data_IF_175006460762
#
_entry.id   IF_175006460762
#
_cell.length_a   1.000
_cell.length_b   1.000
_cell.length_c   1.000
_cell.angle_alpha   90.00
_cell.angle_beta   90.00
_cell.angle_gamma   90.00
#
_symmetry.space_group_name_H-M   'P 1'
#
loop_
_entity.id
_entity.type
_entity.pdbx_description
1 polymer ?
2 branched ?
3 non-polymer ?
4 non-polymer ?
5 non-polymer ?
6 water ?
#
# COMPACT_ATOMS: atom_id res chain seq x y z
N UNK A 1 2.03 -6.77 23.26
CA UNK A 1 1.78 -5.42 22.77
C UNK A 1 0.28 -5.15 22.67
N UNK A 2 -0.22 -4.27 23.53
CA UNK A 2 -1.65 -3.98 23.57
C UNK A 2 -2.03 -2.68 22.86
N UNK A 3 -1.08 -1.81 22.57
CA UNK A 3 -1.33 -0.67 21.70
C UNK A 3 -0.01 -0.27 21.08
N UNK A 4 -0.09 0.35 19.90
CA UNK A 4 1.10 0.81 19.19
C UNK A 4 0.70 2.00 18.32
N UNK A 5 1.48 3.07 18.36
CA UNK A 5 1.22 4.19 17.48
C UNK A 5 2.54 4.84 17.10
N UNK A 6 2.57 5.41 15.89
CA UNK A 6 3.78 6.11 15.45
C UNK A 6 3.38 7.08 14.36
N UNK A 7 4.26 8.05 14.10
CA UNK A 7 3.95 8.98 13.03
C UNK A 7 5.24 9.49 12.39
N UNK A 8 5.10 9.83 11.12
CA UNK A 8 6.15 10.45 10.32
C UNK A 8 5.50 11.69 9.71
N UNK A 9 5.86 12.87 10.21
CA UNK A 9 5.42 14.11 9.57
C UNK A 9 6.02 14.23 8.18
N UNK A 10 7.31 13.89 8.08
CA UNK A 10 8.01 13.60 6.83
C UNK A 10 9.00 12.49 7.15
N UNK A 11 9.92 12.19 6.24
CA UNK A 11 10.78 11.03 6.41
C UNK A 11 12.23 11.43 6.56
N UNK A 12 12.90 10.75 7.47
CA UNK A 12 14.24 11.08 7.94
C UNK A 12 15.25 10.22 7.20
N UNK A 13 16.31 10.86 6.67
CA UNK A 13 17.38 10.12 6.04
C UNK A 13 18.06 9.15 7.00
N UNK A 14 17.99 9.43 8.31
CA UNK A 14 18.63 8.61 9.33
C UNK A 14 17.60 7.82 10.14
N UNK A 15 16.46 7.50 9.53
CA UNK A 15 15.41 6.76 10.19
C UNK A 15 15.94 5.42 10.72
N UNK A 16 15.41 4.99 11.87
CA UNK A 16 15.79 3.72 12.48
C UNK A 16 14.66 2.71 12.58
N UNK A 17 13.40 3.13 12.44
CA UNK A 17 12.28 2.24 12.67
C UNK A 17 11.59 1.78 11.40
N UNK A 18 12.25 1.93 10.25
CA UNK A 18 11.72 1.44 8.99
C UNK A 18 12.59 0.33 8.41
N UNK A 19 11.94 -0.74 7.98
CA UNK A 19 12.57 -1.76 7.16
C UNK A 19 12.41 -1.34 5.71
N UNK A 20 13.53 -1.09 5.02
CA UNK A 20 13.54 -0.72 3.60
C UNK A 20 13.73 -1.97 2.75
N UNK A 21 12.86 -2.14 1.74
CA UNK A 21 12.99 -3.27 0.83
C UNK A 21 13.07 -2.77 -0.60
N UNK A 22 13.86 -3.48 -1.41
CA UNK A 22 13.98 -3.09 -2.81
C UNK A 22 14.62 -1.73 -2.97
N UNK A 23 13.98 -0.89 -3.79
CA UNK A 23 14.54 0.39 -4.19
C UNK A 23 14.10 1.53 -3.29
N UNK A 24 13.40 1.25 -2.20
CA UNK A 24 12.90 2.31 -1.33
C UNK A 24 14.05 3.10 -0.70
N UNK A 25 13.94 4.42 -0.72
CA UNK A 25 14.98 5.27 -0.17
C UNK A 25 14.37 6.61 0.22
N UNK A 26 15.07 7.35 1.06
CA UNK A 26 14.60 8.63 1.56
C UNK A 26 15.35 9.74 0.82
N UNK A 27 14.60 10.63 0.18
CA UNK A 27 15.20 11.69 -0.62
C UNK A 27 15.70 12.83 0.26
N UNK A 28 16.43 13.76 -0.38
CA UNK A 28 16.93 14.93 0.31
C UNK A 28 15.80 15.89 0.71
N UNK A 29 14.62 15.74 0.13
CA UNK A 29 13.45 16.53 0.50
C UNK A 29 12.56 15.81 1.51
N UNK A 30 13.10 14.81 2.23
CA UNK A 30 12.39 14.11 3.29
C UNK A 30 11.15 13.39 2.76
N UNK A 31 11.26 12.91 1.54
CA UNK A 31 10.23 12.11 0.89
C UNK A 31 10.68 10.66 0.87
N UNK A 32 9.77 9.74 1.15
CA UNK A 32 10.06 8.33 0.97
C UNK A 32 9.78 8.00 -0.49
N UNK A 33 10.86 7.86 -1.28
CA UNK A 33 10.75 7.49 -2.69
C UNK A 33 10.78 5.96 -2.78
N UNK A 34 9.61 5.36 -3.07
CA UNK A 34 9.53 3.91 -3.02
C UNK A 34 10.23 3.29 -4.22
N UNK A 35 10.06 3.85 -5.41
CA UNK A 35 10.60 3.23 -6.61
C UNK A 35 11.86 3.96 -7.09
N UNK A 36 12.63 3.23 -7.91
CA UNK A 36 13.96 3.64 -8.35
C UNK A 36 13.88 4.85 -9.28
N UNK A 37 14.86 5.75 -9.14
CA UNK A 37 15.00 6.87 -10.05
C UNK A 37 16.42 6.87 -10.60
N UNK A 38 16.60 7.52 -11.74
CA UNK A 38 17.95 7.63 -12.30
C UNK A 38 18.69 8.77 -11.60
N UNK A 39 19.87 9.12 -12.12
CA UNK A 39 20.69 10.13 -11.45
C UNK A 39 20.08 11.51 -11.50
N UNK A 40 19.13 11.75 -12.42
CA UNK A 40 18.41 13.02 -12.49
C UNK A 40 17.08 12.99 -11.76
N UNK A 41 16.77 11.91 -11.06
CA UNK A 41 15.53 11.79 -10.34
C UNK A 41 14.36 11.33 -11.16
N UNK A 42 14.59 10.94 -12.44
CA UNK A 42 13.51 10.48 -13.32
C UNK A 42 13.16 9.03 -12.99
N UNK A 43 11.88 8.68 -13.03
CA UNK A 43 11.48 7.30 -12.74
C UNK A 43 11.95 6.35 -13.83
N UNK A 44 12.21 5.10 -13.44
CA UNK A 44 12.73 4.10 -14.36
C UNK A 44 11.84 2.87 -14.37
N UNK A 45 12.04 2.04 -15.40
CA UNK A 45 11.28 0.81 -15.56
C UNK A 45 11.73 -0.26 -14.56
N UNK A 46 10.79 -1.14 -14.22
CA UNK A 46 11.02 -2.42 -13.54
C UNK A 46 11.67 -2.21 -12.17
N UNK A 47 10.90 -1.70 -11.27
CA UNK A 47 11.39 -1.39 -9.93
C UNK A 47 10.29 -1.67 -8.91
N UNK A 48 10.66 -2.18 -7.71
CA UNK A 48 9.78 -2.31 -6.55
C UNK A 48 10.48 -1.70 -5.35
N UNK A 49 9.75 -0.94 -4.55
CA UNK A 49 10.24 -0.55 -3.24
C UNK A 49 9.13 -0.69 -2.22
N UNK A 50 9.52 -1.08 -1.01
CA UNK A 50 8.56 -1.22 0.08
C UNK A 50 9.20 -0.73 1.38
N UNK A 51 8.36 -0.31 2.31
CA UNK A 51 8.77 -0.08 3.70
C UNK A 51 7.79 -0.77 4.62
N UNK A 52 8.31 -1.26 5.74
CA UNK A 52 7.50 -1.79 6.82
C UNK A 52 7.97 -1.15 8.11
N UNK A 53 7.07 -0.85 9.04
CA UNK A 53 7.54 -0.42 10.34
C UNK A 53 8.19 -1.60 11.07
N UNK A 54 9.28 -1.31 11.80
CA UNK A 54 10.00 -2.36 12.51
C UNK A 54 9.17 -2.94 13.67
N UNK A 55 8.26 -2.15 14.23
CA UNK A 55 7.39 -2.64 15.31
C UNK A 55 6.22 -3.41 14.72
N UNK A 56 6.01 -4.62 15.24
CA UNK A 56 4.94 -5.49 14.77
C UNK A 56 3.65 -5.18 15.51
N UNK A 57 2.52 -5.44 14.84
CA UNK A 57 1.20 -5.19 15.40
C UNK A 57 0.60 -6.54 15.76
N UNK A 58 0.10 -6.67 17.00
CA UNK A 58 -0.71 -7.84 17.33
C UNK A 58 -2.12 -7.59 16.85
N UNK A 59 -2.50 -8.25 15.77
CA UNK A 59 -3.79 -8.04 15.14
C UNK A 59 -4.89 -8.79 15.85
N UNK A 60 -4.59 -9.97 16.39
CA UNK A 60 -5.58 -10.71 17.14
C UNK A 60 -4.85 -11.68 18.05
N UNK A 61 -5.58 -12.22 19.02
CA UNK A 61 -5.02 -13.17 19.99
C UNK A 61 -5.88 -14.42 19.97
N UNK A 62 -5.30 -15.52 19.51
CA UNK A 62 -6.03 -16.78 19.49
C UNK A 62 -6.48 -17.18 20.89
N UNK A 63 -5.60 -16.98 21.88
CA UNK A 63 -5.90 -17.47 23.23
C UNK A 63 -7.07 -16.75 23.86
N UNK A 64 -7.36 -15.52 23.44
CA UNK A 64 -8.33 -14.69 24.12
C UNK A 64 -9.42 -14.10 23.23
N UNK A 65 -9.39 -14.32 21.92
CA UNK A 65 -10.37 -13.78 20.99
C UNK A 65 -10.47 -12.25 21.06
N UNK A 66 -9.35 -11.57 21.32
CA UNK A 66 -9.25 -10.13 21.13
C UNK A 66 -8.83 -9.83 19.68
N UNK A 67 -9.28 -8.70 19.17
CA UNK A 67 -8.91 -8.25 17.82
C UNK A 67 -8.58 -6.77 17.88
N UNK A 68 -7.58 -6.35 17.10
CA UNK A 68 -7.15 -4.97 17.10
C UNK A 68 -7.98 -4.14 16.13
N UNK A 69 -8.13 -2.87 16.45
CA UNK A 69 -8.53 -1.88 15.46
C UNK A 69 -7.31 -1.08 15.05
N UNK A 70 -7.40 -0.41 13.93
CA UNK A 70 -6.36 0.47 13.54
C UNK A 70 -6.93 1.60 12.69
N UNK A 71 -6.21 2.72 12.75
CA UNK A 71 -6.50 3.89 11.94
C UNK A 71 -5.15 4.35 11.39
N UNK A 72 -5.09 4.63 10.10
CA UNK A 72 -3.82 5.09 9.53
C UNK A 72 -4.11 6.20 8.54
N UNK A 73 -3.26 7.21 8.53
CA UNK A 73 -3.36 8.35 7.62
C UNK A 73 -2.05 8.47 6.87
N UNK A 74 -2.12 8.81 5.58
CA UNK A 74 -0.89 9.01 4.81
C UNK A 74 -1.19 9.90 3.63
N UNK A 75 -0.13 10.43 3.02
CA UNK A 75 -0.28 11.23 1.82
C UNK A 75 0.85 10.90 0.85
N UNK A 76 0.57 11.03 -0.44
CA UNK A 76 1.57 10.69 -1.44
C UNK A 76 1.27 11.47 -2.72
N UNK A 77 2.28 11.55 -3.58
CA UNK A 77 2.06 12.05 -4.93
C UNK A 77 2.86 11.19 -5.90
N UNK A 78 2.41 11.19 -7.15
CA UNK A 78 3.02 10.40 -8.21
C UNK A 78 3.42 11.33 -9.36
N UNK A 79 4.59 11.08 -9.95
CA UNK A 79 5.06 11.92 -11.05
C UNK A 79 5.63 11.06 -12.16
N UNK A 80 5.41 11.49 -13.40
CA UNK A 80 5.87 10.73 -14.56
C UNK A 80 5.82 11.56 -15.83
N UNK A 81 6.72 11.32 -16.79
CA UNK A 81 6.59 11.95 -18.11
C UNK A 81 5.62 11.24 -19.04
N UNK A 82 5.14 10.05 -18.67
CA UNK A 82 4.36 9.21 -19.58
C UNK A 82 2.88 9.57 -19.60
N UNK A 83 2.25 9.25 -20.73
CA UNK A 83 0.79 9.31 -20.83
C UNK A 83 0.12 8.22 -20.01
N UNK A 84 0.79 7.09 -19.80
CA UNK A 84 0.21 5.95 -19.07
C UNK A 84 1.15 5.56 -17.94
N UNK A 85 1.26 6.40 -16.93
CA UNK A 85 2.20 6.11 -15.83
C UNK A 85 1.74 4.94 -14.98
N UNK A 86 2.70 4.24 -14.38
CA UNK A 86 2.44 2.93 -13.76
C UNK A 86 3.47 2.65 -12.64
N UNK A 87 3.16 1.78 -11.68
CA UNK A 87 1.91 1.00 -11.63
C UNK A 87 1.00 1.39 -10.50
N UNK A 88 1.58 1.94 -9.43
CA UNK A 88 0.79 2.37 -8.29
C UNK A 88 1.44 2.12 -6.96
N UNK A 89 0.78 2.60 -5.90
CA UNK A 89 1.25 2.53 -4.53
C UNK A 89 0.15 1.89 -3.70
N UNK A 90 0.53 1.13 -2.68
CA UNK A 90 -0.44 0.50 -1.79
C UNK A 90 0.02 0.55 -0.34
N UNK A 91 -0.93 0.84 0.56
CA UNK A 91 -0.78 0.50 1.97
C UNK A 91 -1.04 -1.00 2.13
N UNK A 92 -0.22 -1.69 2.93
CA UNK A 92 -0.49 -3.12 3.07
C UNK A 92 -0.15 -3.64 4.46
N UNK A 93 -0.68 -4.82 4.74
CA UNK A 93 -0.55 -5.55 6.00
C UNK A 93 -0.21 -6.98 5.61
N UNK A 94 0.79 -7.56 6.27
CA UNK A 94 1.33 -8.85 5.83
C UNK A 94 2.06 -9.49 6.99
N UNK A 95 2.45 -10.75 6.89
CA UNK A 95 3.21 -11.36 7.97
C UNK A 95 4.52 -10.64 8.17
N UNK A 96 5.08 -10.69 9.39
CA UNK A 96 6.25 -9.86 9.71
C UNK A 96 7.48 -10.17 8.87
N UNK A 97 7.59 -11.37 8.31
CA UNK A 97 8.75 -11.73 7.50
C UNK A 97 8.54 -11.45 6.02
N UNK A 98 7.49 -10.71 5.66
CA UNK A 98 7.17 -10.49 4.26
C UNK A 98 8.34 -9.84 3.51
N UNK A 99 8.59 -10.32 2.29
CA UNK A 99 9.58 -9.75 1.39
C UNK A 99 8.96 -9.59 0.01
N UNK A 100 9.68 -8.83 -0.85
CA UNK A 100 9.23 -8.57 -2.21
C UNK A 100 9.21 -9.87 -3.00
N UNK A 101 8.06 -10.28 -3.54
CA UNK A 101 8.03 -11.48 -4.38
C UNK A 101 8.73 -11.25 -5.71
N UNK A 102 9.30 -12.33 -6.24
CA UNK A 102 9.85 -12.29 -7.58
C UNK A 102 8.74 -11.98 -8.59
N UNK A 103 9.10 -11.21 -9.61
CA UNK A 103 8.16 -10.88 -10.66
C UNK A 103 7.09 -9.87 -10.27
N UNK A 104 7.24 -9.21 -9.13
CA UNK A 104 6.23 -8.28 -8.63
C UNK A 104 6.43 -6.85 -9.13
N UNK A 105 7.45 -6.60 -9.96
CA UNK A 105 7.75 -5.26 -10.45
C UNK A 105 6.88 -4.94 -11.67
N UNK A 106 5.69 -4.41 -11.39
CA UNK A 106 4.72 -4.13 -12.42
C UNK A 106 3.32 -4.09 -11.84
N UNK A 107 2.35 -4.68 -12.55
CA UNK A 107 0.97 -4.59 -12.09
C UNK A 107 0.68 -5.37 -10.82
N UNK A 108 1.63 -6.17 -10.36
CA UNK A 108 1.44 -6.85 -9.08
C UNK A 108 1.86 -5.99 -7.90
N UNK A 109 2.32 -4.77 -8.17
CA UNK A 109 2.49 -3.72 -7.16
C UNK A 109 3.48 -4.09 -6.06
N UNK A 110 4.40 -5.02 -6.33
CA UNK A 110 5.35 -5.44 -5.32
C UNK A 110 4.79 -6.34 -4.24
N UNK A 111 3.56 -6.83 -4.42
CA UNK A 111 2.85 -7.57 -3.39
C UNK A 111 2.67 -9.04 -3.70
N UNK A 112 2.72 -9.44 -4.99
CA UNK A 112 2.33 -10.77 -5.39
C UNK A 112 3.35 -11.36 -6.35
N UNK A 113 3.42 -12.69 -6.37
CA UNK A 113 4.15 -13.46 -7.36
C UNK A 113 3.22 -13.78 -8.53
N UNK A 114 3.71 -13.65 -9.77
CA UNK A 114 2.84 -13.94 -10.93
C UNK A 114 2.16 -15.29 -10.88
N UNK A 115 2.83 -16.32 -10.33
CA UNK A 115 2.23 -17.65 -10.34
C UNK A 115 1.08 -17.78 -9.37
N UNK A 116 1.00 -16.93 -8.34
CA UNK A 116 -0.03 -17.05 -7.31
C UNK A 116 -0.81 -15.76 -7.07
N UNK A 117 -0.69 -14.77 -7.96
CA UNK A 117 -1.27 -13.46 -7.67
C UNK A 117 -2.79 -13.48 -7.58
N UNK A 118 -3.44 -14.49 -8.16
CA UNK A 118 -4.89 -14.60 -8.10
C UNK A 118 -5.34 -15.75 -7.21
N UNK A 119 -4.41 -16.44 -6.55
CA UNK A 119 -4.70 -17.61 -5.73
C UNK A 119 -4.73 -17.17 -4.27
N UNK A 120 -5.93 -16.94 -3.74
CA UNK A 120 -6.07 -16.44 -2.37
C UNK A 120 -5.46 -17.38 -1.35
N UNK A 121 -5.55 -18.69 -1.57
CA UNK A 121 -5.03 -19.63 -0.60
C UNK A 121 -3.52 -19.57 -0.49
N UNK A 122 -2.84 -18.90 -1.42
CA UNK A 122 -1.38 -18.82 -1.42
C UNK A 122 -0.85 -17.52 -0.85
N UNK A 123 -1.71 -16.59 -0.43
CA UNK A 123 -1.26 -15.28 0.01
C UNK A 123 -1.81 -14.95 1.39
N UNK A 124 -1.16 -13.99 2.05
CA UNK A 124 -1.65 -13.42 3.31
C UNK A 124 -1.36 -11.93 3.22
N UNK A 125 -2.31 -11.16 2.69
CA UNK A 125 -2.09 -9.72 2.55
C UNK A 125 -3.43 -9.01 2.48
N UNK A 126 -3.51 -7.91 3.23
CA UNK A 126 -4.54 -6.89 3.03
C UNK A 126 -3.84 -5.67 2.43
N UNK A 127 -4.37 -5.16 1.32
CA UNK A 127 -3.80 -3.96 0.73
C UNK A 127 -4.89 -3.00 0.31
N UNK A 128 -4.57 -1.71 0.39
CA UNK A 128 -5.38 -0.64 -0.19
C UNK A 128 -4.53 -0.04 -1.31
N UNK A 129 -4.91 -0.32 -2.56
CA UNK A 129 -4.10 0.06 -3.71
C UNK A 129 -4.63 1.33 -4.37
N UNK A 130 -3.69 2.12 -4.90
CA UNK A 130 -3.95 3.30 -5.71
C UNK A 130 -3.32 2.98 -7.06
N UNK A 131 -4.15 2.49 -7.97
CA UNK A 131 -3.72 1.76 -9.16
C UNK A 131 -3.91 2.66 -10.37
N UNK A 132 -2.80 3.07 -11.00
CA UNK A 132 -2.85 4.02 -12.11
C UNK A 132 -2.82 3.37 -13.49
N UNK A 133 -2.65 2.06 -13.58
CA UNK A 133 -2.38 1.41 -14.85
C UNK A 133 -3.27 0.19 -15.00
N UNK A 134 -4.00 0.12 -16.11
CA UNK A 134 -5.08 -0.86 -16.22
C UNK A 134 -5.17 -1.48 -17.62
N UNK A 135 -4.10 -1.40 -18.42
CA UNK A 135 -4.13 -1.99 -19.76
C UNK A 135 -4.69 -3.41 -19.69
N UNK A 136 -5.74 -3.66 -20.48
CA UNK A 136 -6.58 -4.82 -20.25
C UNK A 136 -5.94 -6.11 -20.75
N UNK A 137 -4.92 -6.05 -21.61
CA UNK A 137 -4.24 -7.27 -22.02
C UNK A 137 -3.12 -7.69 -21.07
N UNK A 138 -2.66 -6.80 -20.18
CA UNK A 138 -1.67 -7.22 -19.19
C UNK A 138 -2.20 -7.20 -17.78
N UNK A 139 -2.95 -6.17 -17.38
CA UNK A 139 -3.59 -6.16 -16.07
C UNK A 139 -5.02 -6.67 -16.19
N UNK A 140 -5.15 -7.95 -16.58
CA UNK A 140 -6.44 -8.50 -16.99
C UNK A 140 -7.46 -8.53 -15.85
N UNK A 141 -7.00 -8.43 -14.59
CA UNK A 141 -7.83 -8.45 -13.40
C UNK A 141 -8.42 -7.08 -13.05
N UNK A 142 -7.99 -6.02 -13.73
CA UNK A 142 -8.34 -4.66 -13.33
C UNK A 142 -9.60 -4.19 -14.03
N UNK A 143 -10.34 -3.28 -13.39
CA UNK A 143 -11.30 -2.46 -14.14
C UNK A 143 -10.56 -1.60 -15.16
N UNK A 144 -11.31 -1.17 -16.18
CA UNK A 144 -10.74 -0.41 -17.30
C UNK A 144 -10.70 1.10 -17.02
N UNK A 145 -10.17 1.47 -15.85
CA UNK A 145 -10.01 2.86 -15.42
C UNK A 145 -9.11 2.86 -14.18
N UNK A 146 -8.55 4.03 -13.88
CA UNK A 146 -7.78 4.16 -12.65
C UNK A 146 -8.69 4.02 -11.45
N UNK A 147 -8.17 3.44 -10.37
CA UNK A 147 -9.06 3.01 -9.31
C UNK A 147 -8.31 2.89 -7.99
N UNK A 148 -9.07 3.04 -6.90
CA UNK A 148 -8.66 2.61 -5.57
C UNK A 148 -9.30 1.25 -5.31
N UNK A 149 -8.53 0.34 -4.73
CA UNK A 149 -9.04 -1.00 -4.50
C UNK A 149 -8.62 -1.53 -3.14
N UNK A 150 -9.48 -2.37 -2.58
CA UNK A 150 -9.16 -3.12 -1.36
C UNK A 150 -8.87 -4.55 -1.79
N UNK A 151 -7.64 -5.00 -1.53
CA UNK A 151 -7.14 -6.28 -2.00
C UNK A 151 -7.05 -7.25 -0.82
N UNK A 152 -7.62 -8.44 -0.99
CA UNK A 152 -7.61 -9.48 0.04
C UNK A 152 -7.00 -10.73 -0.60
N UNK A 153 -5.70 -10.95 -0.34
CA UNK A 153 -4.99 -12.15 -0.79
C UNK A 153 -4.98 -12.31 -2.31
N UNK A 154 -5.16 -11.23 -3.06
CA UNK A 154 -5.27 -11.29 -4.51
C UNK A 154 -5.04 -9.90 -5.07
N UNK A 155 -4.39 -9.84 -6.24
CA UNK A 155 -4.27 -8.58 -6.98
C UNK A 155 -5.59 -8.18 -7.63
N UNK A 156 -6.55 -9.09 -7.72
CA UNK A 156 -7.91 -8.75 -8.13
C UNK A 156 -8.65 -8.19 -6.91
N UNK A 157 -8.89 -6.89 -6.92
CA UNK A 157 -9.46 -6.24 -5.74
C UNK A 157 -10.81 -6.84 -5.40
N UNK A 158 -11.09 -6.96 -4.10
CA UNK A 158 -12.42 -7.34 -3.65
C UNK A 158 -13.43 -6.24 -3.95
N UNK A 159 -13.02 -4.98 -3.81
CA UNK A 159 -13.87 -3.81 -4.08
C UNK A 159 -13.02 -2.73 -4.72
N UNK A 160 -13.62 -1.97 -5.65
CA UNK A 160 -12.94 -0.86 -6.32
C UNK A 160 -13.87 0.36 -6.36
N UNK A 161 -13.25 1.53 -6.50
CA UNK A 161 -13.97 2.75 -6.85
C UNK A 161 -13.14 3.49 -7.88
N UNK A 162 -13.79 4.12 -8.85
CA UNK A 162 -13.05 4.89 -9.83
C UNK A 162 -12.28 6.02 -9.14
N UNK A 163 -11.05 6.24 -9.59
CA UNK A 163 -10.16 7.24 -9.01
C UNK A 163 -9.44 7.96 -10.14
N UNK A 164 -9.08 9.21 -9.89
CA UNK A 164 -8.35 10.00 -10.87
C UNK A 164 -6.95 10.29 -10.36
N UNK A 165 -5.94 9.73 -11.03
CA UNK A 165 -4.57 10.17 -10.82
C UNK A 165 -4.44 11.62 -11.24
N UNK A 166 -3.68 12.40 -10.46
CA UNK A 166 -3.40 13.79 -10.80
C UNK A 166 -1.89 13.99 -10.73
N UNK A 167 -1.27 14.23 -11.89
CA UNK A 167 0.19 14.29 -12.01
C UNK A 167 0.80 15.27 -11.02
N UNK A 168 1.72 14.78 -10.20
CA UNK A 168 2.42 15.61 -9.24
C UNK A 168 1.65 16.06 -8.01
N UNK A 169 0.38 15.65 -7.86
CA UNK A 169 -0.50 16.21 -6.84
C UNK A 169 -0.65 15.25 -5.68
N UNK A 170 -0.78 15.81 -4.48
CA UNK A 170 -0.89 15.01 -3.26
C UNK A 170 -2.32 14.53 -2.99
N UNK A 171 -2.44 13.23 -2.72
CA UNK A 171 -3.68 12.62 -2.24
C UNK A 171 -3.51 12.30 -0.76
N UNK A 172 -4.49 12.69 0.05
CA UNK A 172 -4.50 12.38 1.47
C UNK A 172 -5.50 11.25 1.73
N UNK A 173 -5.11 10.29 2.55
CA UNK A 173 -5.87 9.05 2.71
C UNK A 173 -6.03 8.72 4.19
N UNK A 174 -7.21 8.25 4.57
CA UNK A 174 -7.48 7.67 5.87
C UNK A 174 -7.98 6.25 5.63
N UNK A 175 -7.34 5.27 6.27
CA UNK A 175 -7.78 3.88 6.24
C UNK A 175 -8.04 3.41 7.67
N UNK A 176 -9.20 2.81 7.91
CA UNK A 176 -9.51 2.30 9.23
C UNK A 176 -10.01 0.86 9.15
N UNK A 177 -9.80 0.11 10.24
CA UNK A 177 -10.39 -1.21 10.40
C UNK A 177 -11.19 -1.23 11.69
N UNK A 178 -12.44 -1.62 11.59
CA UNK A 178 -13.33 -1.76 12.75
C UNK A 178 -13.54 -3.25 12.98
N UNK A 179 -12.97 -3.83 14.04
CA UNK A 179 -13.06 -5.29 14.22
C UNK A 179 -14.46 -5.75 14.60
N UNK A 180 -15.30 -4.89 15.18
CA UNK A 180 -16.63 -5.34 15.57
C UNK A 180 -17.54 -5.50 14.35
N UNK A 181 -17.40 -4.63 13.36
CA UNK A 181 -18.09 -4.77 12.09
C UNK A 181 -17.23 -5.43 11.02
N UNK A 182 -15.98 -5.76 11.33
CA UNK A 182 -15.03 -6.34 10.38
C UNK A 182 -15.01 -5.56 9.07
N UNK A 183 -14.94 -4.24 9.18
CA UNK A 183 -14.99 -3.36 8.02
C UNK A 183 -13.69 -2.59 7.85
N UNK A 184 -13.14 -2.63 6.63
CA UNK A 184 -12.11 -1.71 6.17
C UNK A 184 -12.80 -0.52 5.50
N UNK A 185 -12.50 0.70 5.94
CA UNK A 185 -13.03 1.90 5.29
C UNK A 185 -11.86 2.74 4.78
N UNK A 186 -12.02 3.28 3.57
CA UNK A 186 -11.01 4.12 2.92
C UNK A 186 -11.66 5.44 2.52
N UNK A 187 -11.05 6.56 2.89
CA UNK A 187 -11.44 7.89 2.44
C UNK A 187 -10.19 8.58 1.91
N UNK A 188 -10.25 9.10 0.68
CA UNK A 188 -9.14 9.82 0.09
C UNK A 188 -9.62 11.15 -0.49
N UNK A 189 -8.84 12.20 -0.33
CA UNK A 189 -9.23 13.51 -0.86
C UNK A 189 -8.06 14.20 -1.55
N UNK A 190 -8.41 15.06 -2.49
CA UNK A 190 -7.51 16.06 -3.05
C UNK A 190 -7.82 17.42 -2.43
N UNK A 191 -6.87 18.36 -2.47
CA UNK A 191 -7.09 19.66 -1.79
C UNK A 191 -8.29 20.46 -2.28
N UNK A 192 -8.74 20.25 -3.52
CA UNK A 192 -9.90 20.98 -4.01
C UNK A 192 -11.23 20.38 -3.53
N UNK A 193 -11.19 19.33 -2.71
CA UNK A 193 -12.39 18.73 -2.17
C UNK A 193 -12.83 17.44 -2.85
N UNK A 194 -12.24 17.09 -3.98
CA UNK A 194 -12.60 15.83 -4.65
C UNK A 194 -12.35 14.67 -3.70
N UNK A 195 -13.37 13.83 -3.52
CA UNK A 195 -13.36 12.80 -2.50
C UNK A 195 -13.60 11.43 -3.12
N UNK A 196 -13.00 10.41 -2.51
CA UNK A 196 -13.19 9.01 -2.87
C UNK A 196 -13.42 8.20 -1.61
N UNK A 197 -14.39 7.29 -1.65
CA UNK A 197 -14.68 6.45 -0.50
C UNK A 197 -14.90 5.01 -0.93
N UNK A 198 -14.41 4.07 -0.12
CA UNK A 198 -14.52 2.65 -0.44
C UNK A 198 -14.51 1.86 0.86
N UNK A 199 -15.33 0.81 0.91
CA UNK A 199 -15.31 -0.04 2.10
C UNK A 199 -15.46 -1.50 1.70
N UNK A 200 -15.06 -2.39 2.59
CA UNK A 200 -15.18 -3.82 2.33
C UNK A 200 -15.21 -4.55 3.67
N UNK A 201 -16.14 -5.51 3.79
CA UNK A 201 -16.23 -6.34 4.98
C UNK A 201 -15.32 -7.54 4.81
N UNK A 202 -14.31 -7.65 5.68
CA UNK A 202 -13.38 -8.77 5.68
C UNK A 202 -12.89 -8.98 7.10
N UNK A 203 -13.01 -10.21 7.59
CA UNK A 203 -12.52 -10.59 8.92
C UNK A 203 -11.01 -10.81 8.81
N UNK A 204 -10.23 -9.83 9.27
CA UNK A 204 -8.79 -9.91 9.12
C UNK A 204 -8.18 -11.09 9.86
N UNK A 205 -8.83 -11.60 10.92
CA UNK A 205 -8.31 -12.78 11.61
C UNK A 205 -8.34 -14.02 10.74
N UNK A 206 -9.09 -14.00 9.63
CA UNK A 206 -9.16 -15.15 8.74
C UNK A 206 -8.15 -15.09 7.61
N UNK A 207 -7.51 -13.94 7.37
CA UNK A 207 -6.56 -13.83 6.28
C UNK A 207 -5.14 -13.53 6.74
N UNK A 208 -4.93 -13.09 7.98
CA UNK A 208 -3.61 -12.68 8.43
C UNK A 208 -3.28 -13.35 9.75
N UNK A 209 -1.99 -13.54 10.03
CA UNK A 209 -1.59 -14.17 11.30
C UNK A 209 -1.73 -13.21 12.48
N UNK A 210 -1.47 -13.75 13.68
CA UNK A 210 -1.68 -12.97 14.90
C UNK A 210 -0.82 -11.72 14.92
N UNK A 211 0.43 -11.83 14.48
CA UNK A 211 1.35 -10.70 14.42
C UNK A 211 1.57 -10.35 12.96
N UNK A 212 1.55 -9.05 12.65
CA UNK A 212 1.71 -8.56 11.29
C UNK A 212 2.65 -7.36 11.31
N UNK A 213 3.14 -7.00 10.13
CA UNK A 213 3.74 -5.70 9.91
C UNK A 213 2.90 -4.90 8.93
N UNK A 214 3.05 -3.58 9.01
CA UNK A 214 2.29 -2.65 8.19
C UNK A 214 3.26 -1.74 7.46
N UNK A 215 2.88 -1.32 6.25
CA UNK A 215 3.74 -0.41 5.50
C UNK A 215 3.18 -0.13 4.11
N UNK A 216 4.11 0.14 3.18
CA UNK A 216 3.72 0.56 1.84
C UNK A 216 4.55 -0.16 0.79
N UNK A 217 3.95 -0.36 -0.37
CA UNK A 217 4.61 -0.96 -1.52
C UNK A 217 4.26 -0.15 -2.77
N UNK A 218 5.20 -0.07 -3.69
CA UNK A 218 4.94 0.53 -5.00
C UNK A 218 5.84 -0.15 -6.03
N UNK A 219 5.43 -0.05 -7.29
CA UNK A 219 6.16 -0.76 -8.34
C UNK A 219 5.91 -0.09 -9.67
N UNK A 220 6.84 -0.30 -10.61
CA UNK A 220 6.69 0.06 -12.01
C UNK A 220 7.21 -1.10 -12.84
N UNK A 221 6.53 -1.38 -13.96
CA UNK A 221 6.98 -2.39 -14.89
C UNK A 221 7.57 -1.74 -16.12
N UNK A 222 6.98 -2.00 -17.28
CA UNK A 222 7.44 -1.37 -18.51
C UNK A 222 6.96 0.07 -18.65
N UNK A 223 5.98 0.49 -17.86
CA UNK A 223 5.59 1.89 -17.73
C UNK A 223 5.88 2.30 -16.28
N UNK A 224 6.04 3.60 -16.05
CA UNK A 224 6.72 4.02 -14.83
C UNK A 224 6.27 5.39 -14.34
N UNK A 225 6.60 5.65 -13.07
CA UNK A 225 6.34 6.89 -12.35
C UNK A 225 7.06 6.79 -11.01
N UNK A 226 7.39 7.94 -10.42
CA UNK A 226 7.84 7.96 -9.05
C UNK A 226 6.64 7.82 -8.11
N UNK A 227 6.87 7.19 -6.97
CA UNK A 227 5.83 6.96 -5.95
C UNK A 227 6.38 7.57 -4.67
N UNK A 228 5.86 8.75 -4.33
CA UNK A 228 6.47 9.62 -3.32
C UNK A 228 5.58 9.67 -2.09
N UNK A 229 5.97 8.96 -1.03
CA UNK A 229 5.23 8.95 0.22
C UNK A 229 5.68 10.14 1.06
N UNK A 230 4.73 11.02 1.42
CA UNK A 230 5.06 12.27 2.10
C UNK A 230 4.94 12.18 3.62
N UNK A 231 3.98 11.41 4.13
CA UNK A 231 3.71 11.35 5.56
C UNK A 231 2.93 10.09 5.84
N UNK A 232 2.95 9.67 7.12
CA UNK A 232 2.30 8.43 7.54
C UNK A 232 2.15 8.44 9.05
N UNK A 233 0.93 8.26 9.54
CA UNK A 233 0.72 8.00 10.96
C UNK A 233 -0.15 6.76 11.09
N UNK A 234 0.04 6.04 12.19
CA UNK A 234 -0.61 4.76 12.39
C UNK A 234 -0.92 4.60 13.87
N UNK A 235 -2.13 4.14 14.20
CA UNK A 235 -2.50 3.85 15.57
C UNK A 235 -3.26 2.53 15.59
N UNK A 236 -2.97 1.69 16.58
CA UNK A 236 -3.66 0.43 16.75
C UNK A 236 -3.83 0.15 18.24
N UNK A 237 -4.98 -0.41 18.60
CA UNK A 237 -5.24 -0.83 19.97
C UNK A 237 -5.85 -2.22 19.94
N UNK A 238 -5.36 -3.11 20.81
CA UNK A 238 -5.89 -4.46 20.90
C UNK A 238 -6.94 -4.47 22.00
N UNK A 239 -8.20 -4.33 21.59
CA UNK A 239 -9.34 -4.19 22.47
C UNK A 239 -9.45 -5.34 23.45
X LIG B 1 2.54 -2.28 -21.84
X LIG B 1 2.36 -3.04 -20.53
X LIG B 1 3.33 -4.16 -20.40
X LIG B 1 3.23 -5.10 -21.56
X LIG B 1 3.36 -4.35 -22.91
X LIG B 1 3.10 -5.28 -24.06
X LIG B 1 3.96 -0.72 -22.81
X LIG B 1 3.77 -1.71 -21.83
X LIG B 1 1.01 -3.56 -20.45
X LIG B 1 3.09 -4.86 -19.15
X LIG B 1 4.26 -6.09 -21.46
X LIG B 1 2.42 -3.22 -23.00
X LIG B 1 1.74 -5.64 -24.07
X LIG B 2 4.11 -4.66 -18.26
X LIG B 2 3.92 -5.54 -17.03
X LIG B 2 2.71 -5.15 -16.25
X LIG B 2 2.72 -3.69 -15.87
X LIG B 2 2.93 -2.82 -17.10
X LIG B 2 3.00 -1.36 -16.74
X LIG B 2 5.09 -5.42 -16.20
X LIG B 2 2.62 -5.94 -15.05
X LIG B 2 1.46 -3.34 -15.30
X LIG B 2 4.16 -3.22 -17.83
X LIG B 2 4.17 -1.11 -16.01
X LIG C 1 -3.13 -22.23 -4.85
X LIG C 1 -3.03 -23.44 -5.78
X LIG C 1 -2.97 -24.72 -4.95
X LIG C 1 -1.80 -24.64 -3.97
X LIG C 1 -1.91 -23.37 -3.11
X LIG C 1 -0.70 -23.15 -2.24
X LIG C 1 -3.99 -23.49 -8.03
X LIG C 1 -5.25 -23.53 -8.85
X LIG C 1 -4.15 -23.47 -6.70
X LIG C 1 -2.83 -25.85 -5.80
X LIG C 1 -1.81 -25.78 -3.11
X LIG C 1 -2.02 -22.22 -3.96
X LIG C 1 0.42 -22.77 -3.03
X LIG C 1 -2.87 -23.46 -8.54
X LIG D 1 -6.03 -2.82 -9.57
X LIG E 1 -3.05 -2.17 -12.36
#
# INVERSE_FOLDING_TARGET
TDSLSFSFINFDRDERNLIFQGDAHTSRNNILQLTRTDSNGAPVRSTVGRILHSAQVRLWEKSTNRVANFQTQFSFFLSSPLSNPADGIAFFIAPPDTTIPSGSAGGLLGLFNPRTALNESANQVLAVEFDTFFAQNSNTWDPNYQHIGIDVNSIRSSKVVRWERREGKTLNVLVTYNPSTRTIDVVATYPDGQRYQLSHVVDLTTILPEWVRVGFSAASGEQFQTHNLESWSFTSTLL
MMA C1 C2 C3 C4 C5 C6 C7 O1 O2 O3 O4 O5 O6
MAN C1 C2 C3 C4 C5 C6 O2 O3 O4 O5 O6
NAG C1 C2 C3 C4 C5 C6 C7 C8 N2 O3 O4 O5 O6 O7
MN MN
CA CA
#
